data_IF_932568339445
#
_entry.id   IF_932568339445
#
_cell.length_a   1.000
_cell.length_b   1.000
_cell.length_c   1.000
_cell.angle_alpha   90.00
_cell.angle_beta   90.00
_cell.angle_gamma   90.00
#
_symmetry.space_group_name_H-M   'P 1'
#
loop_
_entity.id
_entity.type
_entity.pdbx_description
1 polymer ?
#
# COMPACT_ATOMS: atom_id res chain seq x y z
N UNK A 1 10.00 -16.96 2.35
CA UNK A 1 10.68 -15.71 1.09
C UNK A 1 10.86 -14.59 1.61
N UNK A 2 11.83 -14.21 0.92
CA UNK A 2 12.67 -12.96 1.86
C UNK A 2 12.18 -12.11 0.36
N UNK A 3 10.85 -11.71 0.93
CA UNK A 3 9.80 -10.49 0.64
C UNK A 3 9.89 -8.85 1.44
N UNK A 4 9.26 -8.10 0.97
CA UNK A 4 9.20 -6.53 1.63
C UNK A 4 8.16 -6.13 1.23
N UNK A 5 7.09 -5.68 2.24
CA UNK A 5 6.32 -4.64 2.36
C UNK A 5 6.43 -3.70 2.12
N UNK A 6 5.85 -2.80 1.09
CA UNK A 6 5.92 -1.57 0.56
C UNK A 6 5.18 -0.76 0.66
N UNK A 7 4.80 0.27 2.04
CA UNK A 7 4.20 1.64 2.57
C UNK A 7 3.77 2.46 1.78
N UNK A 8 2.81 3.01 2.06
CA UNK A 8 2.17 3.76 1.09
C UNK A 8 3.08 5.50 0.82
N UNK A 9 3.88 5.57 1.45
CA UNK A 9 4.70 6.89 1.62
C UNK A 9 5.65 6.60 0.42
N UNK A 10 6.43 5.62 0.43
CA UNK A 10 7.43 4.94 -0.70
C UNK A 10 6.78 5.38 -1.73
N UNK A 11 5.50 4.99 -2.33
CA UNK A 11 4.64 5.16 -3.72
C UNK A 11 4.77 6.76 -3.44
N UNK A 12 4.18 7.45 -2.49
CA UNK A 12 3.84 8.68 -2.92
C UNK A 12 5.40 9.63 -2.79
N UNK A 13 6.28 9.42 -2.17
CA UNK A 13 7.58 9.98 -2.72
C UNK A 13 8.38 9.75 -3.60
N UNK A 14 7.51 8.76 -4.37
CA UNK A 14 8.48 8.40 -5.89
C UNK A 14 7.76 9.43 -6.51
N UNK A 15 6.21 9.42 -6.91
CA UNK A 15 5.04 10.38 -7.15
C UNK A 15 5.27 11.87 -7.20
N UNK A 16 5.99 11.90 -5.83
CA UNK A 16 6.09 13.65 -5.59
C UNK A 16 7.78 13.79 -6.40
N UNK A 17 8.29 12.63 -7.01
CA UNK A 17 9.73 12.97 -8.01
C UNK A 17 10.62 12.75 -7.15
N UNK A 18 10.38 11.85 -6.18
CA UNK A 18 11.99 11.56 -5.48
C UNK A 18 12.57 10.02 -6.60
N UNK A 19 13.71 10.31 -7.12
CA UNK A 19 14.29 9.56 -7.62
C UNK A 19 15.46 8.52 -6.46
N UNK A 20 15.58 9.19 -5.84
CA UNK A 20 16.43 8.38 -5.06
C UNK A 20 15.56 6.77 -4.07
N UNK A 21 14.25 7.54 -3.83
CA UNK A 21 13.08 6.49 -3.32
C UNK A 21 12.72 5.60 -4.53
N UNK A 22 12.65 6.28 -6.22
CA UNK A 22 12.47 5.29 -6.89
C UNK A 22 13.69 4.25 -7.10
N UNK A 23 15.03 4.52 -7.28
CA UNK A 23 15.66 3.66 -7.87
C UNK A 23 16.06 2.39 -6.59
N UNK A 24 16.00 2.85 -5.39
CA UNK A 24 15.80 1.78 -4.23
C UNK A 24 14.39 0.91 -4.71
N UNK A 25 13.47 1.13 -4.94
CA UNK A 25 12.34 0.03 -4.70
C UNK A 25 12.84 -0.35 -6.40
N UNK A 26 13.23 0.44 -7.33
CA UNK A 26 13.77 -0.97 -8.29
C UNK A 26 15.16 -1.69 -7.81
N UNK A 27 16.09 -1.23 -7.15
CA UNK A 27 17.00 -2.03 -6.68
C UNK A 27 16.66 -3.43 -6.24
N UNK A 28 15.57 -3.08 -4.93
CA UNK A 28 14.52 -3.64 -3.84
C UNK A 28 13.87 -5.14 -4.81
N UNK A 29 13.44 -4.67 -5.80
CA UNK A 29 12.36 -5.46 -6.77
C UNK A 29 13.10 -6.36 -7.46
N UNK A 30 14.22 -6.24 -7.85
CA UNK A 30 15.34 -6.83 -8.56
C UNK A 30 16.11 -7.81 -7.38
N UNK A 31 15.57 -7.76 -6.56
CA UNK A 31 16.35 -8.80 -5.33
C UNK A 31 15.35 -9.20 -4.45
N UNK A 32 14.46 -9.02 -4.23
CA UNK A 32 13.07 -9.45 -3.54
C UNK A 32 11.59 -9.74 -3.89
N UNK A 33 10.91 -10.13 -3.63
CA UNK A 33 9.62 -9.49 -3.95
C UNK A 33 9.06 -8.91 -3.38
N UNK A 34 8.31 -7.83 -3.81
CA UNK A 34 7.20 -6.33 -2.95
C UNK A 34 6.07 -6.95 -2.73
N UNK A 35 5.67 -6.22 -1.57
CA UNK A 35 4.35 -6.06 -1.37
C UNK A 35 3.80 -5.53 -0.93
N UNK A 36 2.40 -5.18 -1.42
CA UNK A 36 1.38 -3.98 -0.41
C UNK A 36 -0.21 -4.88 -0.35
N UNK A 37 -0.86 -4.10 0.07
CA UNK A 37 -2.48 -4.69 0.27
C UNK A 37 -3.35 -3.48 -0.05
N UNK A 38 -4.57 -3.28 -0.11
CA UNK A 38 -5.71 -2.74 -0.67
C UNK A 38 -5.81 -1.06 0.13
N UNK A 39 -5.08 -0.98 1.34
CA UNK A 39 -5.31 -0.22 1.91
C UNK A 39 -4.29 0.88 1.58
N UNK A 40 -2.88 0.47 1.39
CA UNK A 40 -1.98 0.92 0.66
C UNK A 40 -2.36 1.86 -0.55
N UNK A 41 -3.12 1.07 -1.58
CA UNK A 41 -3.71 1.07 -3.28
C UNK A 41 -4.37 2.47 -2.48
N UNK A 42 -6.06 2.33 -1.92
CA UNK A 42 -6.55 3.30 -1.25
C UNK A 42 -5.89 4.83 -0.79
N UNK A 43 -4.62 4.32 -0.21
CA UNK A 43 -4.72 5.63 0.26
C UNK A 43 -3.35 6.54 -0.94
N UNK A 44 -2.82 5.67 -1.56
CA UNK A 44 -1.71 6.55 -2.20
C UNK A 44 -2.77 6.91 -3.59
N UNK A 45 -3.84 6.57 -3.93
CA UNK A 45 -5.15 6.86 -4.67
C UNK A 45 -5.51 7.74 -4.09
N UNK A 46 -6.23 8.09 -2.84
CA UNK A 46 -6.80 9.43 -2.23
C UNK A 46 -5.85 10.04 -2.03
N UNK A 47 -4.48 10.29 -1.95
CA UNK A 47 -3.59 11.16 -1.49
C UNK A 47 -3.04 11.98 -3.04
N UNK A 48 -3.06 10.87 -3.83
CA UNK A 48 -2.87 11.47 -5.54
C UNK A 48 -3.97 12.36 -5.89
N UNK A 49 -5.09 11.85 -6.01
CA UNK A 49 -6.32 12.67 -6.16
C UNK A 49 -6.27 13.99 -5.25
N UNK A 50 -6.43 14.12 -4.29
CA UNK A 50 -6.28 14.84 -3.35
C UNK A 50 -4.95 15.95 -3.97
N UNK A 51 -4.07 15.98 -3.89
CA UNK A 51 -2.36 16.73 -4.51
C UNK A 51 -2.82 17.39 -5.94
N UNK A 52 -3.05 16.46 -6.70
CA UNK A 52 -3.80 16.32 -8.02
C UNK A 52 -4.99 17.51 -8.74
N UNK A 53 -5.68 17.98 -7.46
CA UNK A 53 -7.34 18.34 -8.24
C UNK A 53 -6.98 20.02 -7.31
N UNK A 54 -5.82 19.48 -5.99
CA UNK A 54 -5.83 20.87 -5.03
C UNK A 54 -7.15 21.06 -3.68
N UNK A 55 -8.07 19.72 -4.17
CA UNK A 55 -9.84 19.65 -3.14
C UNK A 55 -9.39 18.46 -2.29
N UNK A 56 -10.01 18.52 -1.30
CA UNK A 56 -10.05 17.23 -0.01
C UNK A 56 -11.19 16.28 -0.75
N UNK A 57 -10.74 15.33 -0.23
CA UNK A 57 -11.41 13.73 -0.71
C UNK A 57 -13.10 14.51 -0.76
N UNK A 58 -13.71 14.55 0.21
CA UNK A 58 -15.21 14.77 0.84
C UNK A 58 -15.87 16.05 -0.57
N UNK A 59 -14.72 16.60 -1.13
CA UNK A 59 -14.95 17.56 -2.24
C UNK A 59 -14.93 16.78 -3.67
N UNK A 60 -14.11 16.60 -3.91
CA UNK A 60 -13.99 15.42 -5.12
C UNK A 60 -14.93 14.20 -5.58
N UNK A 61 -15.50 13.83 -4.28
CA UNK A 61 -16.40 12.60 -4.21
C UNK A 61 -17.67 13.46 -4.89
N UNK A 62 -17.89 14.51 -5.02
CA UNK A 62 -19.33 15.58 -5.28
C UNK A 62 -19.19 15.45 -7.27
N UNK A 63 -17.51 15.49 -7.34
CA UNK A 63 -17.26 15.78 -8.54
C UNK A 63 -16.51 15.15 -9.69
N UNK A 64 -17.30 14.07 -9.81
CA UNK A 64 -17.11 12.19 -10.89
C UNK A 64 -15.77 13.08 -11.85
N UNK A 65 -16.36 13.96 -12.81
CA UNK A 65 -15.79 14.10 -13.94
C UNK A 65 -13.92 14.78 -13.35
N UNK A 66 -13.64 15.32 -12.36
CA UNK A 66 -12.32 16.05 -11.79
C UNK A 66 -11.72 14.59 -11.61
N UNK A 67 -12.54 13.63 -11.17
CA UNK A 67 -11.72 12.23 -10.95
C UNK A 67 -11.18 11.81 -12.31
N UNK A 68 -12.55 11.73 -13.35
CA UNK A 68 -12.67 11.47 -14.92
C UNK A 68 -11.03 11.78 -15.81
N UNK A 69 -11.03 13.30 -14.98
CA UNK A 69 -9.72 14.17 -15.68
C UNK A 69 -8.74 13.49 -15.62
N UNK A 70 -8.04 12.75 -14.61
CA UNK A 70 -7.06 12.40 -14.08
C UNK A 70 -6.70 10.86 -14.16
N UNK A 71 -8.13 10.33 -15.23
CA UNK A 71 -7.69 9.10 -15.65
C UNK A 71 -6.29 8.67 -16.14
N UNK A 72 -6.00 9.33 -16.90
CA UNK A 72 -4.14 9.20 -17.98
C UNK A 72 -3.34 9.00 -16.68
N UNK A 73 -2.90 9.86 -15.69
CA UNK A 73 -2.40 9.90 -14.38
C UNK A 73 -2.62 8.99 -13.56
N UNK A 74 -3.98 8.51 -13.46
CA UNK A 74 -4.22 7.20 -12.56
C UNK A 74 -3.82 6.02 -13.28
N UNK A 75 -3.48 5.79 -14.45
CA UNK A 75 -3.07 4.65 -14.76
C UNK A 75 -1.93 4.21 -14.61
N UNK A 76 -0.97 5.65 -14.85
CA UNK A 76 0.63 5.65 -14.51
C UNK A 76 0.89 5.32 -12.66
N UNK A 77 0.28 5.88 -12.24
CA UNK A 77 -0.11 5.59 -10.71
C UNK A 77 -0.71 4.41 -10.00
N UNK A 78 -1.06 3.20 -11.11
CA UNK A 78 -1.65 2.02 -11.08
C UNK A 78 -0.34 0.78 -11.08
N UNK A 79 0.32 1.50 -12.53
CA UNK A 79 0.93 0.70 -12.85
C UNK A 79 2.39 0.53 -11.82
N UNK A 80 2.68 1.81 -11.03
CA UNK A 80 3.86 1.90 -10.00
C UNK A 80 2.95 1.19 -8.85
N UNK A 81 1.91 1.26 -8.79
CA UNK A 81 1.59 0.12 -7.42
C UNK A 81 1.60 -1.37 -7.91
N UNK A 82 1.38 -1.69 -8.71
CA UNK A 82 1.58 -2.77 -9.54
C UNK A 82 3.02 -3.67 -9.64
N UNK A 83 4.27 -2.64 -9.25
CA UNK A 83 5.42 -3.33 -9.19
C UNK A 83 5.41 -4.13 -7.51
N UNK A 84 4.41 -3.77 -6.86
CA UNK A 84 4.35 -4.34 -5.58
C UNK A 84 3.08 -5.13 -5.71
N UNK A 85 3.27 -6.73 -5.29
CA UNK A 85 1.94 -8.32 -5.24
C UNK A 85 1.28 -7.77 -4.03
N UNK A 86 -0.41 -7.63 -4.27
CA UNK A 86 -1.26 -7.35 -3.65
C UNK A 86 -1.29 -8.51 -2.60
N UNK A 87 -1.55 -8.24 -1.19
CA UNK A 87 -1.83 -9.27 -0.24
C UNK A 87 -3.20 -8.95 -0.06
N UNK A 88 -4.17 -10.01 0.37
CA UNK A 88 -5.46 -10.23 0.82
C UNK A 88 -5.40 -9.49 1.86
N UNK A 89 -6.09 -8.64 2.53
CA UNK A 89 -6.97 -8.61 4.09
C UNK A 89 -7.60 -9.67 4.19
N UNK A 90 -7.60 -10.52 4.97
CA UNK A 90 -8.79 -11.55 5.81
C UNK A 90 -9.53 -11.42 6.63
N UNK A 91 -10.29 -11.71 7.17
CA UNK A 91 -10.66 -11.86 8.72
C UNK A 91 -9.24 -11.88 9.23
N UNK A 92 -9.02 -13.22 9.66
CA UNK A 92 -7.71 -13.46 10.23
C UNK A 92 -7.09 -11.98 10.45
N UNK A 93 -6.19 -11.32 9.40
CA UNK A 93 -5.77 -10.33 9.42
C UNK A 93 -6.10 -8.98 10.40
N UNK A 94 -7.55 -8.95 10.03
CA UNK A 94 -8.40 -7.66 10.79
C UNK A 94 -8.01 -8.64 12.39
N UNK A 95 -8.58 -9.38 12.75
CA UNK A 95 -8.31 -9.76 14.33
C UNK A 95 -7.31 -9.31 14.81
N UNK A 96 -6.40 -9.71 14.14
CA UNK A 96 -4.32 -9.61 14.41
C UNK A 96 -3.96 -8.11 14.58
N UNK A 97 -4.98 -7.20 13.73
CA UNK A 97 -4.97 -5.88 13.52
C UNK A 97 -5.76 -5.20 14.70
N UNK A 98 -6.86 -5.87 15.06
CA UNK A 98 -7.56 -5.23 15.97
C UNK A 98 -6.63 -5.64 17.26
N UNK A 99 -6.13 -6.60 17.79
CA UNK A 99 -5.07 -6.97 18.97
C UNK A 99 -4.24 -6.22 18.89
N UNK A 100 -3.15 -6.04 17.22
CA UNK A 100 -2.40 -4.62 17.49
C UNK A 100 -2.42 -3.30 17.65
N UNK A 101 -3.74 -2.86 17.19
CA UNK A 101 -4.00 -1.31 17.94
C UNK A 101 -4.21 -1.55 19.60
N UNK A 102 -4.45 -2.81 20.23
CA UNK A 102 -4.85 -2.45 21.65
C UNK A 102 -3.19 -2.60 22.24
N UNK A 103 -2.56 -3.39 21.71
CA UNK A 103 -1.65 -3.81 22.46
C UNK A 103 -0.61 -2.89 22.51
N UNK A 104 -0.19 -2.19 20.90
CA UNK A 104 1.08 -1.28 20.18
C UNK A 104 0.55 0.08 20.34
N UNK A 105 -1.00 0.10 20.14
CA UNK A 105 -1.79 1.91 19.85
C UNK A 105 -1.73 1.88 18.50
N UNK A 106 -1.16 1.16 17.55
CA UNK A 106 -1.48 1.58 16.33
C UNK A 106 -2.50 1.92 15.94
N UNK A 107 -2.45 2.84 14.38
CA UNK A 107 -3.19 3.57 13.58
C UNK A 107 -3.95 2.08 13.12
N UNK A 108 -5.64 2.06 12.73
CA UNK A 108 -6.03 0.97 11.70
C UNK A 108 -5.41 0.55 11.17
N UNK A 109 -4.73 1.60 9.79
CA UNK A 109 -4.18 1.27 8.73
C UNK A 109 -2.61 0.23 8.97
N UNK A 110 -1.94 0.93 10.27
CA UNK A 110 -0.87 0.64 9.77
C UNK A 110 -0.77 -1.01 10.97
N UNK A 111 -1.60 -1.04 11.41
CA UNK A 111 -1.78 -2.19 12.19
C UNK A 111 -2.36 -3.23 10.66
N UNK A 112 -3.22 -3.12 9.80
CA UNK A 112 -3.64 -4.25 9.11
C UNK A 112 -2.36 -4.36 8.21
N UNK A 113 -1.78 -3.20 8.37
CA UNK A 113 0.03 -3.58 7.34
C UNK A 113 0.72 -4.80 7.77
N UNK A 114 0.83 -4.55 9.23
CA UNK A 114 1.77 -5.15 10.43
C UNK A 114 0.90 -6.90 10.04
N UNK A 115 -0.42 -6.44 10.71
CA UNK A 115 -1.08 -7.72 10.37
C UNK A 115 -0.89 -8.56 9.40
N UNK A 116 -0.55 -8.21 8.48
CA UNK A 116 -0.92 -8.34 6.98
C UNK A 116 0.75 -9.53 6.97
N UNK A 117 1.70 -8.97 7.16
CA UNK A 117 3.43 -9.07 7.54
C UNK A 117 3.24 -10.09 8.46
N UNK A 118 2.67 -10.45 9.59
CA UNK A 118 2.40 -11.31 10.32
C UNK A 118 1.76 -12.40 9.93
N UNK A 119 0.73 -12.48 9.38
CA UNK A 119 0.05 -13.24 8.83
C UNK A 119 1.00 -14.26 7.48
N UNK A 120 1.19 -13.84 6.83
CA UNK A 120 2.59 -13.60 5.35
C UNK A 120 3.49 -14.77 6.31
N UNK A 121 4.01 -14.58 7.63
CA UNK A 121 5.22 -14.94 8.09
C UNK A 121 4.69 -16.43 8.80
N UNK A 122 3.73 -16.51 9.01
CA UNK A 122 3.28 -17.33 9.58
C UNK A 122 2.65 -18.64 8.92
N UNK A 123 2.59 -18.34 7.40
CA UNK A 123 2.04 -19.44 6.60
C UNK A 123 3.23 -19.96 5.88
N UNK A 124 4.60 -19.23 5.96
CA UNK A 124 5.50 -20.12 5.37
C UNK A 124 6.22 -20.38 6.73
N UNK A 125 6.01 -20.46 7.67
CA UNK A 125 6.70 -21.16 8.89
C UNK A 125 6.28 -22.79 9.18
N UNK A 126 4.77 -22.53 8.61
CA UNK A 126 3.75 -23.85 8.64
C UNK A 126 4.12 -25.16 7.47
N UNK A 127 4.76 -24.33 5.97
CA UNK A 127 5.02 -25.01 5.24
C UNK A 127 6.48 -25.39 5.40
N UNK A 128 7.62 -24.79 6.28
CA UNK A 128 8.89 -25.42 6.06
C UNK A 128 9.26 -26.41 7.61
N UNK A 129 8.24 -26.87 7.78
CA UNK A 129 8.36 -27.50 8.78
C UNK A 129 7.88 -29.34 8.66
N UNK A 130 7.67 -29.77 7.49
CA UNK A 130 7.59 -31.00 7.12
C UNK A 130 8.91 -31.32 6.83
#
# INVERSE_FOLDING_TARGET
MNGVFIDSNIFLKILEGDITTKNMLLKLNSEKKLFRNTIVYSEVLYVFLRLSTGKKSFEIKKIPELIRSKCPQLKKVSSLLETAENLSITTAVEKISADFIQEYGLLPNDALIASNLQTLRDKENRHTGQ
#
